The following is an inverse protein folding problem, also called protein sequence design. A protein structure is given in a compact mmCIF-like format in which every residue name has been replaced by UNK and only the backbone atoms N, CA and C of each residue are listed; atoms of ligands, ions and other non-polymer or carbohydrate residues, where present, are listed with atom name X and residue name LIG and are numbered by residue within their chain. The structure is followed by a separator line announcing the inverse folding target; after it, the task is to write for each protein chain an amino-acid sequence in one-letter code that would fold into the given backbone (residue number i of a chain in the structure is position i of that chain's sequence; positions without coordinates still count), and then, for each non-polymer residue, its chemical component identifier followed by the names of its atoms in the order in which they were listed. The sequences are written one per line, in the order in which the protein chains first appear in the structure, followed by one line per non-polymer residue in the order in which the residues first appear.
data_IF_267231813757
#
_entry.id   IF_267231813757
#
_cell.length_a   1.000
_cell.length_b   1.000
_cell.length_c   1.000
_cell.angle_alpha   90.00
_cell.angle_beta   90.00
_cell.angle_gamma   90.00
#
_symmetry.space_group_name_H-M   'P 1'
#
loop_
_entity.id
_entity.type
_entity.pdbx_description
1 polymer ?
#
# COMPACT_ATOMS: atom_id res chain seq x y z
N UNK A 1 24.44 27.00 -0.68
CA UNK A 1 24.75 28.63 -1.13
C UNK A 1 23.82 29.10 -2.50
N UNK A 2 24.07 28.12 -3.38
CA UNK A 2 23.67 28.57 -4.90
C UNK A 2 21.55 28.31 -4.60
N UNK A 3 21.44 26.79 -4.13
CA UNK A 3 20.17 26.57 -3.67
C UNK A 3 19.66 27.46 -2.96
N UNK A 4 20.36 27.40 -1.69
CA UNK A 4 19.69 28.41 -0.30
C UNK A 4 19.55 29.77 -1.02
N UNK A 5 20.04 30.31 -1.84
CA UNK A 5 19.92 31.87 -2.41
C UNK A 5 20.76 33.06 -1.95
N UNK A 6 22.16 31.96 -1.86
CA UNK A 6 23.06 32.97 -1.04
C UNK A 6 24.42 32.69 -2.17
N UNK A 7 24.25 32.34 -3.38
CA UNK A 7 25.02 32.98 -4.41
C UNK A 7 23.63 32.93 -5.82
N UNK A 8 24.00 33.50 -6.82
CA UNK A 8 23.14 33.86 -8.21
C UNK A 8 22.81 31.90 -9.18
N UNK A 9 21.76 32.12 -8.69
CA UNK A 9 21.25 31.26 -10.34
C UNK A 9 21.48 31.70 -11.45
N UNK A 10 22.73 31.05 -12.46
CA UNK A 10 23.08 31.48 -13.75
C UNK A 10 22.23 30.66 -14.54
N UNK A 11 21.11 31.28 -14.53
CA UNK A 11 19.82 30.69 -15.56
C UNK A 11 19.07 29.44 -15.12
N UNK A 12 19.47 28.65 -13.71
CA UNK A 12 19.20 26.69 -13.53
C UNK A 12 18.14 27.62 -12.84
N UNK A 13 16.76 26.18 -12.68
CA UNK A 13 15.86 26.78 -11.90
C UNK A 13 15.79 25.51 -10.99
N UNK A 14 15.14 26.14 -9.87
CA UNK A 14 15.36 25.06 -8.78
C UNK A 14 15.33 23.47 -8.98
N UNK A 15 13.97 23.28 -9.20
CA UNK A 15 14.22 21.84 -9.65
C UNK A 15 14.91 21.26 -10.48
N UNK A 16 15.97 21.95 -11.04
CA UNK A 16 16.96 20.87 -12.16
C UNK A 16 18.04 20.90 -11.09
N UNK A 17 18.04 22.63 -9.95
CA UNK A 17 18.93 21.92 -8.61
C UNK A 17 18.96 20.66 -8.38
N UNK A 18 17.35 20.81 -7.67
CA UNK A 18 17.48 19.30 -6.86
C UNK A 18 17.52 18.27 -7.43
N UNK A 19 17.04 18.07 -9.28
CA UNK A 19 16.84 16.74 -9.76
C UNK A 19 18.54 16.69 -9.90
N UNK A 20 19.65 17.69 -10.13
CA UNK A 20 20.98 17.41 -9.65
C UNK A 20 21.34 17.37 -8.75
N UNK A 21 21.19 17.30 -7.20
CA UNK A 21 21.56 16.82 -6.69
C UNK A 21 21.33 15.05 -5.66
N UNK A 22 20.28 14.98 -6.49
CA UNK A 22 19.33 13.65 -6.43
C UNK A 22 19.62 12.58 -7.21
N UNK A 23 20.50 13.09 -8.18
CA UNK A 23 20.29 12.57 -9.69
C UNK A 23 20.34 11.00 -9.35
N UNK A 24 19.35 10.08 -9.64
CA UNK A 24 18.80 8.99 -9.79
C UNK A 24 18.81 8.76 -11.78
N UNK A 25 19.50 8.01 -12.03
CA UNK A 25 19.90 7.75 -13.46
C UNK A 25 19.15 8.61 -14.53
N UNK A 26 19.37 9.54 -15.20
CA UNK A 26 18.53 9.96 -16.24
C UNK A 26 19.54 9.95 -17.71
N UNK A 27 19.48 9.26 -18.81
CA UNK A 27 20.47 8.72 -19.90
C UNK A 27 19.87 10.43 -20.52
N UNK A 28 21.34 10.98 -20.60
CA UNK A 28 21.29 12.29 -21.52
C UNK A 28 22.59 12.61 -21.56
N UNK A 29 23.41 13.02 -22.73
CA UNK A 29 24.70 12.91 -23.15
C UNK A 29 25.76 14.63 -22.95
N UNK A 30 24.89 15.63 -22.10
CA UNK A 30 25.88 16.59 -21.82
C UNK A 30 25.77 16.94 -20.53
N UNK A 31 26.81 16.56 -19.87
CA UNK A 31 27.25 17.19 -18.06
C UNK A 31 27.62 18.70 -18.09
N UNK A 32 27.57 19.02 -17.12
CA UNK A 32 28.32 20.96 -16.46
C UNK A 32 29.05 20.26 -15.44
N UNK A 33 30.03 21.02 -14.70
CA UNK A 33 30.78 21.36 -13.69
C UNK A 33 30.05 20.62 -12.17
N UNK A 34 29.00 21.28 -12.28
CA UNK A 34 27.69 20.69 -11.20
C UNK A 34 27.39 19.67 -10.95
N UNK A 35 27.20 18.87 -12.62
CA UNK A 35 27.17 17.57 -12.54
C UNK A 35 27.77 16.35 -12.09
N UNK A 36 29.25 16.44 -12.41
CA UNK A 36 30.44 16.03 -11.85
C UNK A 36 30.22 15.61 -10.84
N UNK A 37 30.33 16.84 -9.58
CA UNK A 37 30.05 16.23 -8.12
C UNK A 37 29.44 15.77 -7.43
N UNK A 38 28.21 16.04 -8.46
CA UNK A 38 26.50 15.16 -8.13
C UNK A 38 26.75 13.50 -8.47
N UNK A 39 27.26 13.49 -9.33
CA UNK A 39 27.44 12.07 -9.63
C UNK A 39 28.12 11.10 -8.51
N UNK A 40 29.31 12.01 -8.19
CA UNK A 40 29.69 11.26 -7.21
C UNK A 40 29.59 11.00 -5.98
N UNK A 41 28.34 11.64 -5.56
CA UNK A 41 27.19 11.37 -4.43
C UNK A 41 26.78 10.06 -4.11
N UNK A 42 26.46 10.40 -5.89
CA UNK A 42 25.73 8.47 -5.64
C UNK A 42 26.49 7.25 -5.87
N UNK A 43 28.12 7.81 -6.36
CA UNK A 43 29.06 7.00 -5.99
C UNK A 43 29.72 6.16 -5.14
N UNK A 44 29.97 7.42 -4.63
CA UNK A 44 31.32 7.39 -3.66
C UNK A 44 30.63 7.72 -2.38
N UNK A 45 30.36 7.10 -1.06
CA UNK A 45 30.21 7.20 0.48
C UNK A 45 31.13 8.13 0.61
N UNK A 46 32.67 8.97 0.68
CA UNK A 46 32.86 10.12 1.13
C UNK A 46 32.20 11.82 0.30
N UNK A 47 31.70 11.16 -0.69
CA UNK A 47 30.93 12.90 -0.79
C UNK A 47 29.60 12.65 -1.03
N UNK A 48 29.05 11.63 -0.17
CA UNK A 48 27.72 11.62 1.04
C UNK A 48 28.11 11.99 2.16
N UNK A 49 29.15 12.14 2.65
CA UNK A 49 29.63 12.59 3.85
C UNK A 49 29.80 14.34 3.62
N UNK A 50 30.45 14.22 2.66
CA UNK A 50 30.96 15.47 2.40
C UNK A 50 29.92 16.45 2.11
N UNK A 51 28.40 15.93 0.98
CA UNK A 51 27.10 17.04 1.01
C UNK A 51 26.94 16.86 2.74
N UNK A 52 26.55 15.77 3.28
CA UNK A 52 26.03 15.96 4.66
C UNK A 52 26.96 16.98 5.92
N UNK A 53 28.08 17.23 5.64
CA UNK A 53 28.89 18.24 6.38
C UNK A 53 28.66 19.73 5.87
N UNK A 54 28.72 19.65 4.32
CA UNK A 54 28.61 20.98 3.65
C UNK A 54 27.02 21.55 4.66
N UNK A 55 25.90 20.96 4.53
CA UNK A 55 24.33 21.34 4.64
C UNK A 55 24.41 21.46 6.32
N UNK A 56 25.26 20.60 7.33
CA UNK A 56 25.56 20.95 8.42
C UNK A 56 26.09 22.23 8.44
N UNK A 57 27.35 22.26 8.07
CA UNK A 57 27.87 23.99 7.85
C UNK A 57 26.61 25.20 7.71
N UNK A 58 26.36 25.04 6.24
CA UNK A 58 25.24 26.14 6.26
C UNK A 58 23.88 25.94 7.10
N UNK A 59 23.53 25.27 7.64
CA UNK A 59 22.74 25.11 8.91
C UNK A 59 22.81 25.71 10.06
N UNK A 60 24.34 25.37 10.51
CA UNK A 60 24.56 25.92 11.83
C UNK A 60 25.15 27.56 12.17
N UNK A 61 24.35 28.19 12.38
CA UNK A 61 24.76 29.25 12.78
C UNK A 61 24.20 29.94 11.84
N UNK A 62 23.77 29.65 10.85
CA UNK A 62 23.35 30.53 9.57
C UNK A 62 23.21 31.96 9.38
N UNK A 63 23.97 32.98 9.05
CA UNK A 63 24.31 34.59 8.92
C UNK A 63 23.38 35.06 7.46
N UNK A 64 22.99 34.00 7.08
CA UNK A 64 22.60 34.85 5.79
C UNK A 64 21.51 35.80 5.81
N UNK A 65 21.39 36.72 4.82
CA UNK A 65 20.80 38.22 4.47
C UNK A 65 19.37 37.51 4.19
N UNK A 66 19.52 35.93 3.27
CA UNK A 66 18.22 35.65 2.91
C UNK A 66 17.41 35.15 3.61
N UNK A 67 16.32 35.42 4.09
CA UNK A 67 15.22 35.29 5.23
C UNK A 67 15.04 33.32 4.90
N UNK A 68 14.84 32.61 3.66
CA UNK A 68 14.44 31.24 3.00
C UNK A 68 15.83 30.60 3.54
N UNK A 69 16.97 31.09 3.54
CA UNK A 69 18.15 30.29 3.32
C UNK A 69 18.26 28.76 3.85
N UNK A 70 18.03 29.24 5.37
CA UNK A 70 18.04 28.34 5.99
C UNK A 70 17.27 26.97 6.15
N UNK A 71 15.70 27.66 5.63
CA UNK A 71 14.81 26.68 5.27
C UNK A 71 15.02 26.05 4.16
N UNK A 72 15.61 26.38 3.03
CA UNK A 72 16.11 25.68 2.01
C UNK A 72 17.16 24.78 2.31
N UNK A 73 18.30 25.23 3.29
CA UNK A 73 19.08 24.30 3.41
C UNK A 73 18.32 22.97 4.53
N UNK A 74 17.35 23.24 4.84
CA UNK A 74 16.68 22.22 5.79
C UNK A 74 16.11 21.13 4.65
N UNK A 75 15.30 21.73 3.65
CA UNK A 75 14.67 21.29 2.38
C UNK A 75 15.46 19.77 1.71
N UNK A 76 16.77 20.82 1.35
CA UNK A 76 17.67 19.50 1.01
C UNK A 76 18.51 19.02 2.23
N UNK A 77 18.68 18.98 3.60
CA UNK A 77 18.89 17.91 3.76
C UNK A 77 17.82 17.28 4.53
N UNK A 78 16.83 17.17 4.07
CA UNK A 78 15.18 16.15 4.30
C UNK A 78 15.04 15.59 3.12
N UNK A 79 15.35 15.66 1.55
CA UNK A 79 15.82 15.20 0.85
C UNK A 79 16.87 14.04 0.80
N UNK A 80 18.13 14.85 1.13
CA UNK A 80 19.23 13.69 1.32
C UNK A 80 19.29 12.60 2.18
N UNK A 81 18.74 12.67 3.38
CA UNK A 81 18.44 12.09 4.15
C UNK A 81 17.28 10.87 3.96
N UNK A 82 16.75 10.99 3.04
CA UNK A 82 15.53 10.28 2.03
C UNK A 82 16.14 9.08 1.05
N UNK A 83 17.20 9.94 0.32
CA UNK A 83 17.69 8.91 -0.53
C UNK A 83 19.03 8.40 -0.26
N UNK A 84 20.05 8.78 0.84
CA UNK A 84 21.08 8.62 0.63
C UNK A 84 21.86 7.84 2.58
N UNK A 85 22.50 6.99 2.85
CA UNK A 85 23.31 6.47 4.05
C UNK A 85 24.44 7.54 3.88
N UNK A 86 24.64 8.22 4.96
CA UNK A 86 26.18 8.38 5.43
C UNK A 86 26.77 7.42 6.10
N UNK A 87 28.07 7.42 6.15
CA UNK A 87 29.06 6.53 6.55
C UNK A 87 28.60 6.29 8.16
N UNK A 88 29.00 5.14 8.52
CA UNK A 88 29.12 5.02 9.79
C UNK A 88 29.73 5.34 10.91
N UNK A 89 30.80 5.90 10.02
CA UNK A 89 31.18 7.23 11.11
C UNK A 89 31.23 8.18 11.28
N UNK A 90 30.12 9.06 10.00
CA UNK A 90 29.20 10.25 10.69
C UNK A 90 28.05 10.16 11.31
N UNK A 91 27.18 9.04 10.60
CA UNK A 91 26.26 8.61 11.56
C UNK A 91 25.95 8.77 12.91
N UNK A 92 26.53 8.73 14.03
CA UNK A 92 26.26 9.40 15.20
C UNK A 92 26.15 10.40 15.59
N UNK A 93 26.70 11.35 14.76
CA UNK A 93 27.33 12.82 14.84
C UNK A 93 26.31 13.24 14.43
N UNK A 94 25.77 13.04 13.22
CA UNK A 94 24.42 13.64 12.23
C UNK A 94 23.44 12.63 12.67
N UNK A 95 23.48 12.07 13.31
CA UNK A 95 21.52 11.30 14.40
C UNK A 95 21.61 12.74 15.21
N UNK A 96 22.91 12.66 16.42
CA UNK A 96 22.87 13.66 17.51
C UNK A 96 22.79 15.11 17.13
N UNK A 97 22.79 15.31 16.10
CA UNK A 97 22.30 16.86 15.41
C UNK A 97 21.13 16.75 15.46
N UNK A 98 20.45 16.33 14.20
CA UNK A 98 19.32 16.34 13.69
C UNK A 98 18.13 16.04 15.15
N UNK A 99 18.56 14.66 16.00
CA UNK A 99 18.19 15.31 17.66
C UNK A 99 17.98 16.05 18.25
N UNK A 100 18.93 16.98 18.48
CA UNK A 100 19.20 18.17 19.33
C UNK A 100 18.54 19.29 18.36
N UNK A 101 18.70 19.32 17.04
CA UNK A 101 17.66 20.44 16.54
C UNK A 101 16.24 20.04 16.70
N UNK A 102 15.66 18.70 16.71
CA UNK A 102 14.10 18.45 16.95
C UNK A 102 14.01 18.31 18.75
N UNK A 103 14.83 18.40 19.47
CA UNK A 103 14.14 19.07 20.79
C UNK A 103 14.06 20.08 21.03
N UNK A 104 15.40 21.32 20.72
CA UNK A 104 15.52 22.71 21.10
C UNK A 104 14.06 23.15 21.07
N UNK A 105 13.91 23.79 22.14
CA UNK A 105 12.70 24.52 22.07
C UNK A 105 12.65 25.67 21.42
N UNK A 106 11.22 26.26 20.77
CA UNK A 106 11.30 27.51 19.73
C UNK A 106 11.78 27.23 18.71
N UNK A 107 12.69 26.23 18.09
CA UNK A 107 13.31 26.51 16.51
C UNK A 107 12.04 25.91 16.00
N UNK A 108 12.51 26.89 14.66
CA UNK A 108 11.77 27.47 13.62
C UNK A 108 11.51 25.64 12.69
N UNK A 109 12.13 25.41 13.03
CA UNK A 109 12.77 23.67 12.15
C UNK A 109 12.84 22.54 13.38
N UNK A 110 11.97 22.15 14.00
CA UNK A 110 12.03 21.64 14.93
C UNK A 110 10.92 20.13 14.11
N UNK A 111 10.10 19.98 13.29
CA UNK A 111 9.28 19.40 12.36
C UNK A 111 10.35 18.73 11.22
N UNK A 112 10.72 19.60 10.49
CA UNK A 112 11.90 19.45 9.66
C UNK A 112 12.92 18.51 10.20
N UNK A 113 13.72 18.53 11.27
CA UNK A 113 14.63 18.12 11.42
C UNK A 113 14.32 16.27 12.00
N UNK A 114 13.25 16.77 12.44
CA UNK A 114 12.50 15.28 13.24
C UNK A 114 12.21 14.06 11.60
N UNK A 115 11.61 15.42 10.87
CA UNK A 115 11.50 14.22 9.58
C UNK A 115 12.73 13.85 9.15
N UNK A 116 13.65 14.53 9.06
CA UNK A 116 15.38 14.06 7.86
C UNK A 116 15.65 12.75 9.42
N UNK A 117 15.71 13.31 10.95
CA UNK A 117 15.76 12.20 11.72
C UNK A 117 15.42 10.50 11.26
N UNK A 118 13.83 10.22 10.78
CA UNK A 118 13.13 9.43 10.47
C UNK A 118 13.34 9.02 8.89
N UNK A 119 13.32 9.93 8.34
CA UNK A 119 13.95 9.47 6.89
C UNK A 119 15.35 8.74 7.15
N UNK A 120 16.36 9.44 7.61
CA UNK A 120 17.55 8.65 8.12
C UNK A 120 17.96 7.45 8.74
N UNK A 121 16.92 7.16 9.52
CA UNK A 121 16.72 6.01 10.34
C UNK A 121 16.40 4.94 9.25
N UNK A 122 15.02 5.34 8.41
CA UNK A 122 14.51 4.36 7.54
C UNK A 122 15.33 4.07 5.89
N UNK A 123 16.17 4.87 5.55
CA UNK A 123 17.39 4.92 4.67
C UNK A 123 18.53 4.06 4.82
N UNK A 124 18.80 3.61 6.54
CA UNK A 124 19.95 2.96 7.10
C UNK A 124 19.06 1.61 7.12
N UNK A 125 17.71 1.79 7.02
CA UNK A 125 16.86 0.38 7.19
C UNK A 125 16.73 -0.91 6.25
N UNK A 126 15.95 0.29 5.18
CA UNK A 126 15.60 -0.45 4.26
C UNK A 126 16.37 0.13 2.71
N UNK A 127 17.52 1.06 2.84
CA UNK A 127 18.10 1.98 1.95
C UNK A 127 17.47 2.77 1.48
N UNK A 128 17.70 3.84 0.79
CA UNK A 128 17.18 5.21 0.21
C UNK A 128 16.63 5.03 -0.59
N UNK A 129 15.78 5.65 -0.92
CA UNK A 129 14.63 6.06 -2.21
C UNK A 129 15.85 5.87 -3.43
N UNK A 130 15.43 5.28 -4.66
CA UNK A 130 15.99 4.76 -6.17
C UNK A 130 15.41 6.17 -6.92
N UNK A 131 14.25 5.92 -6.90
CA UNK A 131 13.74 6.90 -8.07
C UNK A 131 13.57 8.33 -7.66
N UNK A 132 13.76 9.59 -8.69
CA UNK A 132 14.15 10.81 -8.47
C UNK A 132 12.58 10.94 -8.35
N UNK A 133 12.18 12.08 -7.08
CA UNK A 133 10.92 12.87 -7.13
C UNK A 133 10.66 13.43 -8.55
N UNK A 134 9.07 13.05 -9.10
CA UNK A 134 8.69 13.88 -10.08
C UNK A 134 8.58 15.13 -9.66
N UNK A 135 7.76 16.10 -10.91
CA UNK A 135 7.65 17.68 -10.67
C UNK A 135 6.70 18.10 -9.59
N UNK A 136 5.54 16.82 -9.24
CA UNK A 136 4.42 17.65 -7.98
C UNK A 136 5.00 17.24 -6.61
N UNK A 137 6.02 15.90 -6.82
CA UNK A 137 6.41 15.59 -5.53
C UNK A 137 7.47 17.03 -5.28
N UNK A 138 8.31 17.33 -6.17
CA UNK A 138 9.59 17.99 -5.92
C UNK A 138 8.69 19.60 -5.55
N UNK A 139 8.27 19.43 -6.29
CA UNK A 139 7.22 21.37 -5.92
C UNK A 139 6.59 21.37 -4.51
N UNK A 140 5.92 19.82 -4.06
CA UNK A 140 5.70 19.68 -2.57
C UNK A 140 6.51 20.21 -1.53
N UNK A 141 7.44 19.10 -1.71
CA UNK A 141 8.49 19.11 -1.44
C UNK A 141 9.01 20.88 -0.60
N UNK A 142 9.37 21.05 -2.23
CA UNK A 142 9.76 22.64 -1.59
C UNK A 142 8.49 23.59 -0.61
N UNK A 143 7.60 23.71 -0.92
CA UNK A 143 6.41 23.98 -0.44
C UNK A 143 6.50 23.73 1.26
N UNK A 144 7.34 22.94 1.49
CA UNK A 144 7.53 22.39 3.01
C UNK A 144 6.46 21.06 3.09
N UNK A 145 5.74 20.64 1.86
CA UNK A 145 4.92 19.54 2.14
C UNK A 145 5.38 17.99 2.89
N UNK A 146 5.15 17.46 3.14
CA UNK A 146 5.82 16.79 3.92
C UNK A 146 4.88 15.14 3.81
N UNK A 147 4.05 14.99 3.41
CA UNK A 147 2.86 13.99 3.17
C UNK A 147 1.86 13.97 2.20
N UNK A 148 1.57 13.43 1.84
CA UNK A 148 0.85 13.12 0.35
C UNK A 148 -0.41 12.12 0.92
N UNK A 149 -2.09 12.22 0.78
CA UNK A 149 -3.18 10.95 0.90
C UNK A 149 -2.65 10.53 -0.80
N UNK A 150 -2.52 9.15 -0.59
CA UNK A 150 -2.57 7.97 -1.58
C UNK A 150 -3.57 7.14 -1.17
N UNK A 151 -4.31 6.90 -2.75
CA UNK A 151 -5.08 5.97 -2.23
C UNK A 151 -5.09 4.89 -2.62
N UNK A 152 -5.49 3.69 -1.70
CA UNK A 152 -4.95 2.31 -2.01
C UNK A 152 -6.93 1.58 -2.16
N UNK A 153 -6.93 0.87 -3.32
CA UNK A 153 -7.98 -0.20 -3.32
C UNK A 153 -8.38 -1.45 -2.66
N UNK A 154 -9.44 -1.59 -1.91
CA UNK A 154 -9.64 -3.11 -1.00
C UNK A 154 -10.76 -3.63 -2.23
N UNK A 155 -10.95 -5.15 -2.48
CA UNK A 155 -11.57 -5.78 -3.39
C UNK A 155 -12.91 -5.33 -2.84
N UNK A 156 -14.00 -4.90 -3.92
CA UNK A 156 -15.03 -4.55 -3.95
C UNK A 156 -15.05 -3.00 -4.42
N UNK A 157 -13.61 -2.36 -4.87
CA UNK A 157 -13.79 -1.34 -4.96
C UNK A 157 -13.66 -0.35 -3.70
N UNK A 158 -13.23 -0.90 -2.55
CA UNK A 158 -13.42 0.10 -1.10
C UNK A 158 -12.33 1.34 -1.15
N UNK A 159 -12.50 2.41 -1.55
CA UNK A 159 -11.30 3.12 -1.49
C UNK A 159 -11.13 3.44 0.13
N UNK A 160 -9.49 3.46 0.17
CA UNK A 160 -8.58 3.87 1.57
C UNK A 160 -7.74 4.69 1.40
N UNK A 161 -8.04 5.79 1.74
CA UNK A 161 -6.71 7.13 1.42
C UNK A 161 -5.36 6.97 3.30
N UNK A 162 -4.59 6.65 2.14
CA UNK A 162 -3.44 6.60 3.40
C UNK A 162 -2.28 7.65 3.54
N UNK A 163 -2.31 8.60 4.86
CA UNK A 163 -1.10 9.49 4.52
C UNK A 163 0.47 9.12 4.58
N UNK A 164 0.76 8.93 3.32
CA UNK A 164 2.17 8.61 3.11
C UNK A 164 2.91 9.84 3.16
N UNK A 165 4.14 9.38 3.40
CA UNK A 165 5.24 10.59 3.84
C UNK A 165 6.35 9.96 2.25
N UNK A 166 7.71 10.90 2.55
CA UNK A 166 8.51 10.77 1.23
C UNK A 166 8.96 9.47 1.47
N UNK A 167 9.37 8.77 2.91
CA UNK A 167 10.22 7.76 3.06
C UNK A 167 8.61 6.33 3.76
N UNK A 168 7.77 6.88 3.04
CA UNK A 168 6.89 5.40 3.51
C UNK A 168 7.22 4.59 2.34
N UNK A 169 7.24 3.28 3.20
CA UNK A 169 7.48 2.07 3.18
C UNK A 169 6.56 0.81 2.54
N UNK A 170 6.12 0.17 1.67
CA UNK A 170 4.77 -0.45 1.55
C UNK A 170 4.52 -1.43 3.08
N UNK A 171 5.73 -1.86 3.66
CA UNK A 171 5.24 -2.48 5.12
C UNK A 171 4.37 -1.79 5.96
N UNK A 172 5.20 -0.11 6.15
CA UNK A 172 3.93 1.25 7.09
C UNK A 172 2.53 0.67 6.84
N UNK A 173 2.55 0.63 4.85
CA UNK A 173 0.89 0.87 4.40
C UNK A 173 0.47 -0.05 4.74
N UNK A 174 0.82 -1.29 5.01
CA UNK A 174 0.10 -3.02 5.55
C UNK A 174 -0.18 -2.45 6.36
N UNK A 175 0.67 -2.50 7.47
CA UNK A 175 0.11 -2.19 8.84
C UNK A 175 -0.75 -1.35 9.35
N UNK A 176 -0.96 0.00 8.41
CA UNK A 176 -1.98 0.97 8.83
C UNK A 176 -3.21 0.50 8.71
N UNK A 177 -3.62 -0.08 7.03
CA UNK A 177 -4.55 -0.57 6.81
C UNK A 177 -4.90 -1.84 7.00
N UNK A 178 -4.15 -2.75 7.88
CA UNK A 178 -4.71 -3.80 8.70
C UNK A 178 -4.96 -3.37 10.45
N UNK A 179 -4.41 -2.35 10.56
CA UNK A 179 -4.79 -1.96 11.89
C UNK A 179 -6.27 -0.82 11.61
N UNK A 180 -6.89 -0.53 10.62
CA UNK A 180 -7.83 -0.32 10.47
C UNK A 180 -8.63 -1.67 10.31
N UNK A 181 -8.38 -2.58 10.16
CA UNK A 181 -9.36 -3.50 9.62
C UNK A 181 -9.38 -4.28 10.96
N UNK A 182 -8.43 -3.66 12.35
CA UNK A 182 -8.62 -4.28 13.72
C UNK A 182 -8.00 -5.71 13.71
N UNK A 183 -6.65 -5.82 12.65
CA UNK A 183 -5.65 -6.69 12.86
C UNK A 183 -4.40 -5.86 13.40
N UNK A 184 -4.48 -6.23 14.47
CA UNK A 184 -3.11 -5.84 15.34
C UNK A 184 -1.67 -7.04 15.52
N UNK A 185 -2.21 -8.22 15.16
CA UNK A 185 -0.98 -8.85 15.70
C UNK A 185 -0.55 -9.13 14.07
N UNK A 186 0.93 -9.29 14.13
CA UNK A 186 1.98 -9.41 13.19
C UNK A 186 1.82 -10.44 12.07
N UNK A 187 1.34 -11.36 13.20
CA UNK A 187 1.20 -13.17 12.24
C UNK A 187 -0.08 -12.38 11.59
N UNK A 188 -0.76 -11.73 11.66
CA UNK A 188 -1.97 -11.79 10.36
C UNK A 188 -1.85 -10.73 9.77
N UNK A 189 -0.83 -9.61 9.69
CA UNK A 189 -0.65 -8.27 8.84
C UNK A 189 0.38 -9.20 8.01
N UNK A 190 0.84 -10.16 7.99
CA UNK A 190 1.88 -11.20 6.94
C UNK A 190 1.08 -11.94 5.79
N UNK A 191 -0.15 -12.03 6.31
CA UNK A 191 -0.88 -12.68 5.18
C UNK A 191 -1.29 -11.35 4.08
N UNK A 192 -0.97 -10.23 4.06
CA UNK A 192 -1.43 -9.11 3.68
C UNK A 192 -0.18 -8.41 3.01
N UNK A 193 -0.63 -8.08 1.75
CA UNK A 193 0.24 -7.57 0.15
C UNK A 193 -0.76 -6.32 -0.33
N UNK A 194 0.04 -5.09 -0.37
CA UNK A 194 -0.05 -4.19 -1.68
C UNK A 194 0.58 -4.66 -3.21
N UNK A 195 -0.55 -4.13 -3.89
CA UNK A 195 -0.27 -4.47 -5.41
C UNK A 195 -0.59 -3.68 -6.17
N UNK A 196 0.84 -3.05 -7.58
CA UNK A 196 0.73 -2.63 -8.48
C UNK A 196 -0.07 -2.87 -9.47
N UNK A 197 -1.35 -2.23 -9.74
CA UNK A 197 -1.67 -2.74 -10.83
C UNK A 197 -2.17 -1.73 -12.03
N UNK A 198 -1.67 -2.03 -12.96
CA UNK A 198 -1.69 -1.02 -14.59
C UNK A 198 -2.18 -1.46 -15.79
N UNK A 199 -2.39 -0.63 -16.63
CA UNK A 199 -3.29 -1.24 -17.89
C UNK A 199 -4.40 -1.77 -17.95
N UNK A 200 -5.29 -1.34 -17.14
CA UNK A 200 -6.73 -1.48 -16.71
C UNK A 200 -6.96 -2.87 -16.36
N UNK A 201 -6.31 -3.59 -15.52
CA UNK A 201 -5.99 -4.87 -14.67
C UNK A 201 -5.31 -5.89 -15.33
N UNK A 202 -4.77 -5.66 -16.47
CA UNK A 202 -3.66 -6.51 -16.79
C UNK A 202 -2.42 -6.93 -16.72
N UNK A 203 -1.80 -5.64 -15.48
CA UNK A 203 -0.55 -6.50 -14.82
C UNK A 203 -0.99 -5.81 -13.75
N UNK A 204 -0.78 -7.19 -13.08
CA UNK A 204 -0.84 -6.84 -11.09
C UNK A 204 0.66 -7.53 -10.75
N UNK A 205 0.67 -6.39 -9.81
CA UNK A 205 2.54 -6.72 -9.35
C UNK A 205 2.62 -6.58 -7.65
N UNK A 206 2.96 -7.65 -7.34
CA UNK A 206 3.11 -7.29 -5.69
C UNK A 206 4.31 -6.58 -5.27
N UNK A 207 3.81 -5.74 -4.36
CA UNK A 207 4.82 -4.78 -3.85
C UNK A 207 5.38 -5.29 -2.58
N UNK A 208 7.27 -5.46 -2.40
CA UNK A 208 7.77 -6.27 -1.38
C UNK A 208 7.56 -4.69 -0.31
N UNK A 209 7.87 -5.75 1.12
CA UNK A 209 7.34 -4.75 2.11
C UNK A 209 8.43 -3.72 2.28
N UNK A 210 9.49 -3.86 1.80
CA UNK A 210 10.49 -2.70 1.64
C UNK A 210 10.55 -1.44 0.81
N UNK A 211 9.62 -1.46 -0.35
CA UNK A 211 9.57 -0.44 -1.26
C UNK A 211 8.73 0.43 -1.33
N UNK A 212 9.65 1.66 -1.64
CA UNK A 212 9.30 3.31 -1.01
C UNK A 212 8.15 3.05 -2.55
N UNK A 213 6.93 3.92 -1.58
CA UNK A 213 5.48 3.80 -1.77
C UNK A 213 5.77 4.86 -3.41
N UNK A 214 6.34 5.66 -2.90
CA UNK A 214 6.59 7.04 -3.77
C UNK A 214 7.53 6.57 -4.92
N UNK A 215 8.10 5.80 -4.46
CA UNK A 215 9.52 5.22 -6.16
C UNK A 215 8.47 4.84 -6.77
N UNK A 216 7.53 3.73 -6.42
CA UNK A 216 6.73 3.09 -7.22
C UNK A 216 5.67 3.65 -7.88
N UNK A 217 5.02 4.83 -7.40
CA UNK A 217 4.07 5.43 -7.53
C UNK A 217 4.37 6.57 -8.57
N UNK A 218 5.90 6.51 -8.85
CA UNK A 218 6.54 7.65 -9.74
C UNK A 218 6.48 6.97 -11.22
N UNK A 219 7.40 5.75 -10.66
CA UNK A 219 7.49 4.75 -12.00
C UNK A 219 6.24 3.98 -12.60
N UNK A 220 5.18 4.07 -11.97
CA UNK A 220 3.69 3.55 -12.41
C UNK A 220 3.15 4.72 -13.43
N UNK A 221 3.49 5.95 -12.77
CA UNK A 221 2.88 7.19 -13.30
C UNK A 221 3.45 7.37 -15.13
N UNK A 222 4.38 7.20 -15.18
CA UNK A 222 5.80 6.79 -16.44
C UNK A 222 4.73 6.08 -17.33
N UNK A 223 4.19 4.76 -16.58
CA UNK A 223 3.59 3.53 -17.87
C UNK A 223 2.44 3.84 -17.38
N UNK A 224 1.41 4.13 -16.87
CA UNK A 224 0.09 3.87 -17.03
C UNK A 224 -0.74 5.24 -16.20
N UNK A 225 -1.07 6.07 -16.65
CA UNK A 225 -1.53 7.55 -15.81
C UNK A 225 -3.05 7.07 -14.71
N UNK A 226 -3.09 5.81 -15.26
CA UNK A 226 -4.49 4.97 -13.89
C UNK A 226 -4.05 4.05 -13.41
N UNK A 227 -2.67 3.66 -13.12
CA UNK A 227 -2.49 2.82 -12.31
C UNK A 227 -3.32 2.66 -10.71
N UNK A 228 -3.28 1.55 -10.10
CA UNK A 228 -3.80 1.73 -8.76
C UNK A 228 -2.64 0.79 -7.34
N UNK A 229 -3.08 0.99 -6.63
CA UNK A 229 -2.88 0.14 -5.48
C UNK A 229 -4.26 -0.58 -4.74
N UNK A 230 -3.91 -1.84 -5.29
CA UNK A 230 -5.07 -2.58 -4.13
C UNK A 230 -4.12 -3.49 -3.32
N UNK A 231 -4.64 -3.91 -2.38
CA UNK A 231 -4.34 -4.41 -0.93
C UNK A 231 -5.10 -5.34 -0.52
N UNK A 232 -4.58 -6.52 -0.60
CA UNK A 232 -5.16 -7.93 -0.76
C UNK A 232 -4.65 -8.71 0.20
N UNK A 233 -5.50 -9.67 0.81
CA UNK A 233 -4.99 -10.64 1.74
C UNK A 233 -4.81 -12.15 0.43
N UNK A 234 -3.38 -12.08 0.79
CA UNK A 234 -2.85 -13.01 -0.12
C UNK A 234 -2.26 -14.39 0.77
N UNK A 235 -2.45 -14.67 2.05
CA UNK A 235 -2.17 -16.11 2.86
C UNK A 235 -3.86 -15.96 3.77
N UNK A 236 -4.38 -17.23 3.79
CA UNK A 236 -5.30 -17.41 4.35
C UNK A 236 -4.74 -18.51 5.78
N UNK A 237 -3.99 -18.45 6.77
CA UNK A 237 -3.58 -19.42 7.64
C UNK A 237 -4.42 -19.04 8.90
N UNK A 238 -4.68 -17.43 8.99
CA UNK A 238 -5.30 -16.92 10.48
C UNK A 238 -6.75 -17.28 10.32
N UNK A 239 -6.99 -17.57 11.26
CA UNK A 239 -8.86 -17.55 11.24
C UNK A 239 -9.47 -15.87 11.19
N UNK A 240 -10.34 -16.36 10.61
CA UNK A 240 -11.53 -14.86 10.16
C UNK A 240 -12.02 -14.47 11.21
N UNK A 241 -12.18 -13.27 11.67
CA UNK A 241 -12.70 -12.52 12.36
C UNK A 241 -13.52 -11.81 12.04
N UNK A 242 -15.17 -11.37 12.66
CA UNK A 242 -16.29 -10.88 12.03
C UNK A 242 -16.62 -9.74 12.62
N UNK A 243 -15.54 -9.14 13.62
CA UNK A 243 -16.32 -7.73 14.63
C UNK A 243 -15.77 -6.71 13.64
N UNK A 244 -14.99 -6.68 12.69
CA UNK A 244 -14.65 -5.01 12.27
C UNK A 244 -15.43 -5.48 10.57
N UNK A 245 -16.19 -3.90 10.26
CA UNK A 245 -16.56 -4.16 9.17
C UNK A 245 -16.18 -4.42 7.70
N UNK A 246 -14.68 -3.70 7.66
CA UNK A 246 -14.22 -3.27 6.67
C UNK A 246 -13.59 -4.68 6.35
N UNK A 247 -13.25 -5.20 7.50
CA UNK A 247 -12.38 -6.45 7.25
C UNK A 247 -13.23 -7.53 6.76
N UNK A 248 -14.48 -8.03 7.00
CA UNK A 248 -15.52 -8.60 6.40
C UNK A 248 -16.09 -8.28 5.30
N UNK A 249 -15.92 -7.04 4.84
CA UNK A 249 -16.40 -7.08 3.92
C UNK A 249 -14.97 -6.72 2.77
N UNK A 250 -13.63 -6.74 3.33
CA UNK A 250 -12.48 -7.05 2.45
C UNK A 250 -12.69 -8.60 1.48
N UNK A 251 -12.78 -9.58 3.14
CA UNK A 251 -12.92 -10.78 2.75
C UNK A 251 -14.23 -11.31 1.70
N UNK A 252 -15.07 -10.71 2.38
CA UNK A 252 -15.97 -11.30 1.34
C UNK A 252 -15.62 -10.90 -0.07
N UNK A 253 -15.37 -9.45 -0.82
CA UNK A 253 -15.49 -9.11 -1.65
C UNK A 253 -13.88 -9.51 -2.58
N UNK A 254 -13.24 -10.48 -1.62
CA UNK A 254 -11.99 -11.00 -2.23
C UNK A 254 -12.31 -11.93 -2.57
N UNK A 255 -13.12 -12.78 -1.90
CA UNK A 255 -13.56 -14.44 -2.42
C UNK A 255 -14.77 -14.55 -3.25
N UNK A 256 -15.89 -13.53 -3.29
CA UNK A 256 -16.84 -13.87 -4.23
C UNK A 256 -16.35 -14.06 -5.29
N UNK A 257 -16.02 -13.12 -6.08
CA UNK A 257 -15.59 -13.76 -7.84
C UNK A 257 -15.10 -15.66 -7.91
N UNK A 258 -14.22 -15.87 -6.80
CA UNK A 258 -14.22 -17.42 -6.95
C UNK A 258 -14.93 -17.86 -6.71
N UNK A 259 -16.27 -17.31 -5.76
CA UNK A 259 -17.26 -18.50 -5.43
C UNK A 259 -17.67 -18.08 -6.64
N UNK A 260 -18.53 -17.04 -7.46
CA UNK A 260 -19.40 -16.80 -8.76
C UNK A 260 -18.90 -17.72 -9.76
N UNK A 261 -17.52 -17.66 -10.20
CA UNK A 261 -17.19 -18.95 -11.01
C UNK A 261 -17.03 -20.66 -11.04
N UNK A 262 -17.52 -20.47 -9.61
CA UNK A 262 -17.23 -22.08 -9.03
C UNK A 262 -15.87 -22.70 -8.65
N UNK A 263 -15.01 -21.74 -8.68
CA UNK A 263 -13.69 -22.50 -8.20
C UNK A 263 -13.69 -22.82 -6.78
N UNK A 264 -14.51 -22.69 -5.79
CA UNK A 264 -14.29 -22.85 -4.27
C UNK A 264 -15.46 -24.27 -4.07
N UNK A 265 -16.13 -24.70 -5.06
CA UNK A 265 -16.90 -25.52 -4.65
C UNK A 265 -15.94 -26.74 -5.27
N UNK A 266 -16.24 -27.97 -4.23
CA UNK A 266 -15.59 -29.65 -4.69
C UNK A 266 -16.67 -29.55 -5.31
N UNK A 267 -17.07 -30.53 -5.70
CA UNK A 267 -17.94 -31.76 -6.56
C UNK A 267 -17.33 -33.49 -7.03
N UNK A 268 -17.72 -33.80 -5.70
CA UNK A 268 -17.02 -35.52 -5.91
C UNK A 268 -17.91 -35.84 -7.23
N UNK A 269 -17.25 -36.15 -7.87
CA UNK A 269 -17.70 -37.36 -9.09
C UNK A 269 -18.48 -36.52 -10.01
N UNK A 270 -18.50 -35.15 -9.88
CA UNK A 270 -19.47 -33.98 -10.60
C UNK A 270 -21.03 -33.58 -10.30
N UNK A 271 -21.02 -34.54 -9.23
CA UNK A 271 -22.89 -34.75 -8.66
C UNK A 271 -22.93 -34.03 -7.02
N UNK A 272 -24.01 -32.91 -7.47
CA UNK A 272 -24.58 -32.02 -6.68
C UNK A 272 -25.62 -32.84 -5.39
N UNK A 273 -25.31 -33.05 -3.70
CA UNK A 273 -26.48 -33.30 -3.59
C UNK A 273 -27.38 -32.58 -3.28
N UNK A 274 -29.08 -32.66 -2.50
CA UNK A 274 -30.26 -31.86 -2.26
C UNK A 274 -29.42 -30.88 -1.44
N UNK A 275 -28.46 -31.71 -0.39
CA UNK A 275 -28.23 -30.44 0.93
C UNK A 275 -26.81 -29.38 0.17
N UNK A 276 -26.15 -29.54 -0.79
CA UNK A 276 -25.45 -28.88 -0.99
C UNK A 276 -26.39 -27.64 -2.07
N UNK A 277 -27.53 -28.08 -2.61
CA UNK A 277 -28.16 -27.47 -3.86
C UNK A 277 -29.04 -26.18 -2.14
N UNK A 278 -29.06 -26.94 -1.42
CA UNK A 278 -29.50 -26.08 0.13
C UNK A 278 -28.53 -25.02 0.60
N UNK A 279 -27.27 -25.24 0.92
CA UNK A 279 -26.13 -24.76 1.18
C UNK A 279 -25.94 -23.34 -0.31
N UNK A 280 -26.27 -23.78 -1.26
CA UNK A 280 -25.74 -22.58 -2.38
C UNK A 280 -27.26 -21.78 -2.32
N UNK A 281 -28.11 -22.37 -2.33
CA UNK A 281 -29.36 -21.43 -2.25
C UNK A 281 -29.50 -20.77 -0.85
N UNK A 282 -28.83 -21.18 0.24
CA UNK A 282 -28.71 -20.01 1.48
C UNK A 282 -27.46 -19.30 1.42
N UNK A 283 -26.28 -19.44 0.39
CA UNK A 283 -25.28 -18.96 0.18
C UNK A 283 -25.50 -17.42 -1.08
N UNK A 284 -26.97 -17.89 -1.79
CA UNK A 284 -27.40 -16.79 -2.85
C UNK A 284 -28.20 -16.19 -2.10
N UNK A 285 -28.82 -16.36 -0.91
CA UNK A 285 -29.66 -15.33 0.07
C UNK A 285 -29.10 -14.55 0.65
N UNK A 286 -27.64 -15.40 1.42
CA UNK A 286 -27.05 -14.21 1.73
C UNK A 286 -26.31 -13.00 0.91
N UNK A 287 -25.37 -13.73 0.12
CA UNK A 287 -25.51 -12.23 -1.60
C UNK A 287 -26.07 -11.48 -1.73
N UNK A 288 -27.79 -11.69 -1.67
CA UNK A 288 -28.57 -11.00 -2.04
C UNK A 288 -28.32 -10.01 -1.04
N UNK A 289 -29.10 -9.99 0.04
CA UNK A 289 -28.51 -9.63 1.49
C UNK A 289 -27.52 -8.18 1.99
N UNK A 290 -26.39 -8.98 1.51
CA UNK A 290 -24.96 -8.63 1.69
C UNK A 290 -25.37 -7.26 0.81
N UNK A 291 -26.06 -6.98 -0.39
CA UNK A 291 -26.07 -5.69 -1.57
C UNK A 291 -27.05 -4.79 -0.65
N UNK A 292 -27.67 -5.27 0.59
CA UNK A 292 -29.17 -4.53 1.25
C UNK A 292 -30.56 -4.93 0.66
N UNK A 293 -30.73 -5.41 -0.25
CA UNK A 293 -31.99 -5.81 -1.09
C UNK A 293 -32.97 -6.93 0.04
N UNK A 294 -33.95 -5.94 0.15
CA UNK A 294 -34.92 -6.84 0.95
C UNK A 294 -36.02 -7.79 0.07
N UNK A 295 -35.80 -7.84 -1.35
CA UNK A 295 -37.25 -8.18 -2.39
C UNK A 295 -36.39 -9.52 -2.26
N UNK A 296 -37.20 -10.05 -2.72
CA UNK A 296 -36.95 -11.90 -3.38
C UNK A 296 -35.77 -11.68 -4.83
N UNK A 297 -34.69 -12.67 -4.30
CA UNK A 297 -33.93 -11.98 -5.91
C UNK A 297 -34.39 -12.70 -6.90
N UNK A 298 -34.54 -12.11 -8.53
CA UNK A 298 -34.97 -12.46 -9.53
C UNK A 298 -34.35 -13.83 -9.81
N UNK A 299 -34.62 -14.39 -11.00
CA UNK A 299 -33.87 -15.78 -12.20
C UNK A 299 -32.42 -14.84 -12.17
N UNK A 300 -32.72 -13.51 -12.80
CA UNK A 300 -31.47 -13.01 -13.28
C UNK A 300 -30.32 -13.21 -12.26
N UNK A 301 -30.70 -12.22 -11.27
CA UNK A 301 -29.77 -12.08 -10.02
C UNK A 301 -29.23 -13.30 -9.18
N UNK A 302 -30.05 -14.30 -9.45
CA UNK A 302 -30.03 -15.83 -8.90
C UNK A 302 -28.15 -16.34 -9.89
N UNK A 303 -29.00 -16.19 -11.42
CA UNK A 303 -27.39 -16.71 -11.91
C UNK A 303 -26.04 -15.73 -12.17
N UNK A 304 -26.16 -14.28 -11.39
CA UNK A 304 -25.11 -13.65 -10.93
C UNK A 304 -24.43 -14.44 -9.52
N UNK A 305 -25.56 -14.98 -9.19
CA UNK A 305 -24.90 -15.31 -7.25
C UNK A 305 -24.31 -16.90 -7.20
N UNK A 306 -24.94 -17.69 -8.37
CA UNK A 306 -24.63 -19.20 -8.62
C UNK A 306 -23.79 -19.19 -9.70
N UNK A 307 -22.63 -20.24 -9.81
CA UNK A 307 -21.71 -20.35 -10.49
C UNK A 307 -22.79 -20.92 -11.67
N UNK A 308 -22.76 -20.63 -13.29
CA UNK A 308 -24.02 -21.38 -14.54
C UNK A 308 -23.45 -22.55 -14.60
N UNK A 309 -22.53 -23.54 -14.20
CA UNK A 309 -22.81 -24.68 -14.27
C UNK A 309 -23.16 -25.34 -13.49
N UNK A 310 -23.41 -24.53 -12.10
CA UNK A 310 -24.60 -25.31 -11.11
C UNK A 310 -26.23 -24.87 -11.44
N UNK A 311 -25.73 -23.53 -11.58
CA UNK A 311 -27.48 -23.22 -12.31
C UNK A 311 -27.81 -23.77 -13.20
N UNK A 312 -26.90 -24.40 -13.88
CA UNK A 312 -28.02 -25.30 -15.13
C UNK A 312 -28.33 -26.62 -15.01
N UNK A 313 -27.82 -27.25 -13.65
CA UNK A 313 -28.34 -28.15 -12.60
C UNK A 313 -29.43 -28.40 -12.32
N UNK A 314 -30.68 -27.23 -11.65
CA UNK A 314 -32.23 -27.49 -11.55
C UNK A 314 -32.42 -26.31 -12.39
N UNK A 315 -34.01 -26.58 -12.73
CA UNK A 315 -35.03 -25.31 -13.05
C UNK A 315 -34.56 -24.45 -12.58
N UNK A 316 -34.78 -23.09 -13.05
CA UNK A 316 -34.69 -21.79 -12.35
C UNK A 316 -35.45 -21.42 -11.26
N UNK A 317 -36.75 -21.94 -11.43
CA UNK A 317 -37.92 -21.90 -10.46
C UNK A 317 -37.83 -22.71 -9.05
N UNK A 318 -36.98 -23.60 -9.78
CA UNK A 318 -36.25 -24.44 -7.74
C UNK A 318 -35.46 -23.70 -7.23
N UNK A 319 -34.84 -23.02 -7.98
CA UNK A 319 -33.87 -21.97 -7.20
C UNK A 319 -34.18 -20.77 -6.55
N UNK A 320 -35.44 -20.24 -7.37
CA UNK A 320 -36.31 -19.47 -6.27
C UNK A 320 -37.09 -19.34 -5.55
N UNK A 321 -37.25 -20.95 -5.47
CA UNK A 321 -38.42 -21.73 -4.18
C UNK A 321 -37.19 -21.85 -2.87
N UNK A 322 -36.13 -22.27 -3.24
CA UNK A 322 -35.25 -22.67 -2.08
C UNK A 322 -34.81 -21.00 -1.71
N UNK A 323 -34.22 -20.16 -2.29
CA UNK A 323 -33.84 -18.74 -2.56
C UNK A 323 -34.71 -18.31 -1.14
N UNK A 324 -36.19 -18.36 -1.86
CA UNK A 324 -37.32 -17.73 -1.18
C UNK A 324 -37.01 -18.34 0.37
N UNK A 325 -36.99 -19.65 0.40
CA UNK A 325 -37.33 -19.98 1.98
C UNK A 325 -35.93 -19.93 2.30
N UNK A 326 -35.21 -19.47 2.11
CA UNK A 326 -33.61 -18.74 2.87
C UNK A 326 -33.99 -17.14 3.15
N UNK A 327 -34.60 -16.69 2.55
CA UNK A 327 -34.57 -15.36 2.80
C UNK A 327 -35.31 -15.16 3.46
N UNK A 328 -36.40 -16.05 4.56
CA UNK A 328 -36.81 -15.68 5.15
C UNK A 328 -36.09 -15.28 6.88
N UNK A 329 -35.08 -15.79 6.83
CA UNK A 329 -34.38 -16.66 7.77
C UNK A 329 -33.23 -15.43 7.97
N UNK A 330 -32.76 -14.82 6.46
CA UNK A 330 -31.92 -13.90 6.65
C UNK A 330 -32.35 -12.66 6.98
N UNK A 331 -33.43 -11.96 6.12
CA UNK A 331 -34.37 -10.96 6.17
C UNK A 331 -33.44 -10.39 7.51
N UNK A 332 -33.64 -10.86 8.71
CA UNK A 332 -33.33 -9.98 9.68
C UNK A 332 -31.60 -9.66 9.99
N UNK A 333 -30.97 -10.34 9.24
CA UNK A 333 -29.54 -10.38 8.75
C UNK A 333 -29.04 -9.06 8.57
N UNK A 334 -27.96 -8.24 9.28
CA UNK A 334 -27.50 -6.55 8.90
C UNK A 334 -26.72 -7.37 7.69
N UNK A 335 -26.25 -6.05 6.44
CA UNK A 335 -25.30 -6.45 4.91
C UNK A 335 -23.74 -7.34 5.99
N UNK A 336 -23.48 -6.74 7.14
CA UNK A 336 -22.46 -6.87 7.60
C UNK A 336 -22.68 -8.59 8.30
N UNK A 337 -23.98 -8.98 8.79
CA UNK A 337 -23.94 -10.01 9.27
C UNK A 337 -24.33 -11.17 8.40
N UNK A 338 -24.88 -10.32 7.36
CA UNK A 338 -25.19 -11.39 5.75
C UNK A 338 -23.00 -11.81 5.25
N UNK A 339 -22.14 -10.98 4.95
CA UNK A 339 -21.25 -11.31 4.45
C UNK A 339 -20.62 -12.05 5.54
N UNK A 340 -20.16 -11.69 6.84
CA UNK A 340 -19.84 -12.88 8.21
C UNK A 340 -20.10 -14.21 8.08
N UNK A 341 -21.68 -14.31 8.18
CA UNK A 341 -22.18 -15.66 7.73
C UNK A 341 -21.79 -16.40 6.54
N UNK A 342 -21.59 -15.75 5.34
CA UNK A 342 -21.12 -15.80 3.87
C UNK A 342 -20.28 -16.71 4.11
N UNK A 343 -19.08 -16.23 4.59
CA UNK A 343 -17.92 -15.96 5.20
C UNK A 343 -17.27 -17.19 5.84
N UNK A 344 -18.09 -17.33 7.16
CA UNK A 344 -18.12 -18.17 7.91
C UNK A 344 -18.46 -19.85 7.09
N UNK A 345 -19.52 -19.85 6.40
CA UNK A 345 -19.16 -21.34 5.61
C UNK A 345 -17.82 -21.67 4.60
N UNK A 346 -17.72 -20.51 3.86
CA UNK A 346 -16.16 -21.45 3.14
C UNK A 346 -15.10 -21.50 4.59
N UNK A 347 -14.96 -20.59 5.33
CA UNK A 347 -13.66 -21.07 6.50
C UNK A 347 -14.19 -22.88 6.73
N UNK A 348 -14.90 -22.64 7.78
CA UNK A 348 -15.42 -24.20 8.10
C UNK A 348 -14.87 -25.10 6.98
N UNK A 349 -15.44 -24.78 5.63
CA UNK A 349 -15.07 -26.09 4.71
C UNK A 349 -12.90 -26.08 4.20
N UNK A 350 -12.64 -25.05 4.72
CA UNK A 350 -11.28 -25.30 4.75
C UNK A 350 -10.55 -26.12 5.52
N UNK A 351 -11.32 -25.33 7.10
CA UNK A 351 -10.28 -25.74 8.03
C UNK A 351 -10.26 -27.68 8.10
N UNK A 352 -11.54 -28.42 7.87
CA UNK A 352 -12.01 -29.47 7.98
C UNK A 352 -10.73 -30.21 6.87
N UNK A 353 -10.23 -29.52 5.80
CA UNK A 353 -9.83 -30.23 4.80
C UNK A 353 -8.28 -29.86 5.24
N UNK A 354 -7.92 -29.02 5.75
CA UNK A 354 -6.35 -29.42 6.58
C UNK A 354 -5.94 -30.40 7.59
N UNK A 355 -7.44 -30.76 8.81
CA UNK A 355 -7.22 -31.84 9.47
C UNK A 355 -7.56 -33.47 9.06
N UNK A 356 -8.08 -33.27 8.10
CA UNK A 356 -8.32 -34.49 6.69
C UNK A 356 -6.98 -35.18 6.18
N UNK A 357 -6.03 -34.11 5.79
CA UNK A 357 -4.84 -33.79 5.16
C UNK A 357 -3.46 -34.28 6.46
N UNK A 358 -3.78 -34.12 7.80
CA UNK A 358 -3.17 -34.31 8.32
C UNK A 358 -3.13 -35.74 9.28
N UNK A 359 -4.65 -36.52 8.60
CA UNK A 359 -4.10 -37.93 9.13
C UNK A 359 -4.30 -39.16 7.93
N UNK A 360 -3.93 -38.26 6.88
CA UNK A 360 -3.92 -39.07 5.44
C UNK A 360 -2.95 -38.67 4.43
N UNK A 361 -1.44 -39.64 4.60
CA UNK A 361 -0.50 -39.71 3.61
C UNK A 361 -0.04 -37.87 3.04
N UNK A 362 1.38 -38.20 3.34
CA UNK A 362 1.75 -36.94 2.66
C UNK A 362 1.82 -37.09 1.00
N UNK A 363 1.69 -35.71 0.12
CA UNK A 363 1.52 -35.59 -0.96
C UNK A 363 2.48 -34.10 -1.26
N UNK A 364 4.12 -34.80 -1.45
CA UNK A 364 5.11 -33.43 -2.21
C UNK A 364 4.33 -32.59 -3.46
N UNK A 365 4.61 -30.96 -2.71
CA UNK A 365 5.05 -30.39 -4.20
C UNK A 365 5.56 -29.15 -3.83
#
# INVERSE_FOLDING_TARGET
MRFMGDAPLKGTAEHEVVGSFLKVKKHTHSFSVSEYFLLLIGEFTLMRDEAYCQLLKQLTANTSSKPDSCQRGWRLLYILTAFHRCSEVLKPFLLKYLQQASRSAGAQYQGIAKACEQNLKKTFQYGGRVVSPNSMELKAMMAGRSSKRQLFLFPGGVERHVKIKTCSVALEVIEELCYEMGLHRLEAMEEYAVFLVTNRGQNVRPLNKHEYILDVATEAELVDTNYSFWFRRVVWTQQLKFDNELCVAMHYNQILPDYRKGLLQILPHGKVSDQQFHQISKLAALQHKAKDIVFIPSVHELSEYIAAALFKMQPPQQWVNMVTQHMQQVQTLSPHQARAQFLGFYHGCRQTKQTKTQTGTNLTY
#
